data_IF_959390464940
#
_entry.id   IF_959390464940
#
_cell.length_a   1.000
_cell.length_b   1.000
_cell.length_c   1.000
_cell.angle_alpha   90.00
_cell.angle_beta   90.00
_cell.angle_gamma   90.00
#
_symmetry.space_group_name_H-M   'P 1'
#
loop_
_entity.id
_entity.type
_entity.pdbx_description
1 polymer ?
#
# COMPACT_ATOMS: atom_id res chain seq x y z
N UNK A 1 16.57 -2.23 -8.30
CA UNK A 1 16.21 -1.17 -7.08
C UNK A 1 17.13 -1.24 -5.89
N UNK A 2 17.55 -2.52 -5.63
CA UNK A 2 18.15 -2.73 -4.71
C UNK A 2 19.62 -2.44 -5.46
N UNK A 3 20.09 -2.74 -6.44
CA UNK A 3 21.67 -1.93 -6.90
C UNK A 3 21.79 -0.89 -6.55
N UNK A 4 20.76 0.06 -6.98
CA UNK A 4 20.63 2.16 -6.72
C UNK A 4 20.65 1.79 -5.33
N UNK A 5 19.54 1.40 -4.72
CA UNK A 5 19.30 1.71 -3.23
C UNK A 5 19.89 0.58 -2.12
N UNK A 6 21.33 -0.14 -1.90
CA UNK A 6 21.73 -0.50 -0.88
C UNK A 6 21.10 -0.94 0.11
N UNK A 7 20.62 -0.67 0.57
CA UNK A 7 19.86 -0.29 2.21
C UNK A 7 18.39 -0.34 1.84
N UNK A 8 17.56 -0.60 1.01
CA UNK A 8 16.48 -0.69 0.50
C UNK A 8 16.10 -2.10 1.19
N UNK A 9 14.95 -2.39 2.20
CA UNK A 9 14.14 -3.70 2.47
C UNK A 9 12.73 -3.43 1.60
N UNK A 10 12.76 -4.50 1.75
CA UNK A 10 10.95 -5.08 0.56
C UNK A 10 10.36 -5.77 1.70
N UNK A 11 9.35 -5.19 2.03
CA UNK A 11 8.40 -6.03 2.94
C UNK A 11 6.98 -6.89 2.04
N UNK A 12 7.08 -8.03 1.89
CA UNK A 12 6.38 -9.02 1.61
C UNK A 12 5.17 -9.03 2.92
N UNK A 13 3.79 -9.17 2.56
CA UNK A 13 2.67 -9.59 3.27
C UNK A 13 1.62 -10.61 2.43
N UNK A 14 2.17 -11.40 2.63
CA UNK A 14 1.10 -12.63 1.84
C UNK A 14 -0.35 -12.34 2.53
N UNK A 15 -1.41 -12.80 1.60
CA UNK A 15 -3.00 -12.62 1.93
C UNK A 15 -2.82 -14.04 2.51
N UNK A 16 -2.15 -14.87 2.18
CA UNK A 16 -2.33 -16.69 2.44
C UNK A 16 -0.82 -16.60 2.87
N UNK A 17 -1.12 -17.33 4.51
CA UNK A 17 0.23 -17.77 4.92
C UNK A 17 1.28 -18.36 4.65
N UNK A 18 0.33 -19.70 4.15
CA UNK A 18 0.30 -20.96 3.88
C UNK A 18 1.46 -21.12 2.73
N UNK A 19 1.71 -19.69 1.95
CA UNK A 19 2.59 -19.67 0.75
C UNK A 19 3.56 -19.21 1.03
N UNK A 20 4.18 -19.20 2.15
CA UNK A 20 5.43 -18.08 2.47
C UNK A 20 6.10 -18.76 2.33
N UNK A 21 6.02 -20.51 3.07
CA UNK A 21 7.15 -21.20 2.37
C UNK A 21 7.71 -21.42 0.55
N UNK A 22 7.07 -20.79 -0.01
CA UNK A 22 7.06 -20.85 -1.76
C UNK A 22 7.41 -19.67 -2.46
N UNK A 23 7.02 -18.46 -1.49
CA UNK A 23 7.39 -17.35 -1.79
C UNK A 23 9.03 -17.35 -1.22
N UNK A 24 9.58 -17.46 -0.10
CA UNK A 24 10.89 -17.83 0.45
C UNK A 24 11.63 -18.90 -0.24
N UNK A 25 11.41 -19.77 -0.90
CA UNK A 25 12.22 -20.68 -1.96
C UNK A 25 12.18 -19.68 -3.49
N UNK A 26 11.25 -19.18 -4.25
CA UNK A 26 11.69 -18.56 -5.40
C UNK A 26 12.03 -17.57 -4.88
N UNK A 27 12.15 -16.27 -4.08
CA UNK A 27 12.89 -15.21 -3.98
C UNK A 27 14.63 -15.56 -3.57
N UNK A 28 14.91 -17.08 -2.51
CA UNK A 28 15.86 -17.08 -2.51
C UNK A 28 16.68 -18.19 -3.95
N UNK A 29 15.99 -18.68 -5.07
CA UNK A 29 16.43 -18.88 -6.02
C UNK A 29 16.94 -18.05 -7.05
N UNK A 30 16.53 -16.31 -6.57
CA UNK A 30 16.66 -15.76 -7.52
C UNK A 30 17.71 -14.91 -6.83
N UNK A 31 18.49 -15.44 -6.08
CA UNK A 31 19.90 -14.62 -5.28
C UNK A 31 19.09 -13.72 -3.94
N UNK A 32 18.25 -13.48 -3.87
CA UNK A 32 17.84 -12.83 -2.70
C UNK A 32 18.02 -13.50 -1.25
N UNK A 33 18.43 -12.70 -0.21
CA UNK A 33 18.34 -12.76 0.93
C UNK A 33 17.13 -12.47 1.55
N UNK A 34 16.08 -13.56 1.98
CA UNK A 34 14.88 -13.94 2.77
C UNK A 34 14.91 -13.63 4.45
N UNK A 35 14.07 -12.90 5.02
CA UNK A 35 13.87 -13.06 6.84
C UNK A 35 12.71 -13.23 6.78
N UNK A 36 11.90 -14.53 6.99
CA UNK A 36 10.57 -14.55 7.65
C UNK A 36 10.64 -14.29 8.94
N UNK A 37 9.40 -13.34 9.51
CA UNK A 37 8.81 -12.68 10.39
C UNK A 37 9.29 -13.46 12.01
N UNK A 38 9.61 -13.72 13.00
CA UNK A 38 10.07 -14.28 13.99
C UNK A 38 10.02 -13.44 15.13
N UNK A 39 8.85 -13.80 16.06
CA UNK A 39 9.05 -12.92 17.53
C UNK A 39 10.16 -12.59 17.73
N UNK A 40 10.69 -11.42 18.18
CA UNK A 40 11.71 -11.08 19.18
C UNK A 40 12.71 -11.28 18.44
N UNK A 41 12.73 -11.64 16.81
CA UNK A 41 13.80 -11.53 16.39
C UNK A 41 14.60 -10.48 15.79
N UNK A 42 15.81 -10.04 15.69
CA UNK A 42 16.27 -8.78 14.64
C UNK A 42 16.36 -8.98 13.45
N UNK A 43 16.18 -8.51 12.35
CA UNK A 43 16.17 -8.74 11.23
C UNK A 43 17.82 -8.28 10.46
N UNK A 44 18.37 -9.37 10.19
CA UNK A 44 19.71 -9.06 9.29
C UNK A 44 19.60 -8.25 8.60
N UNK A 45 21.16 -7.28 8.86
CA UNK A 45 21.29 -6.30 8.05
C UNK A 45 21.54 -6.57 6.62
N UNK A 46 21.87 -7.44 6.00
CA UNK A 46 21.88 -7.83 4.78
C UNK A 46 20.66 -8.62 3.76
N UNK A 47 19.24 -8.63 4.82
CA UNK A 47 18.18 -8.97 4.33
C UNK A 47 18.05 -8.15 2.89
N UNK A 48 17.21 -8.28 1.95
CA UNK A 48 16.56 -7.76 0.74
C UNK A 48 15.24 -7.74 1.40
N UNK A 49 14.75 -8.77 1.37
CA UNK A 49 13.31 -9.28 1.73
C UNK A 49 12.69 -9.53 3.24
N UNK A 50 11.36 -9.00 3.87
CA UNK A 50 11.23 -9.39 5.04
C UNK A 50 10.25 -10.03 4.60
N UNK A 51 9.90 -11.12 5.09
CA UNK A 51 8.24 -12.02 4.66
C UNK A 51 7.74 -12.21 6.00
N UNK A 52 6.25 -11.68 5.84
CA UNK A 52 5.54 -11.98 7.11
C UNK A 52 4.50 -12.37 7.62
N UNK A 53 4.38 -13.58 8.56
CA UNK A 53 3.96 -15.01 7.82
C UNK A 53 2.83 -15.02 9.17
N UNK A 54 2.28 -13.45 9.34
CA UNK A 54 1.33 -13.19 10.99
C UNK A 54 0.07 -12.71 10.00
N UNK A 55 -1.08 -13.40 10.36
CA UNK A 55 -2.40 -11.96 10.18
C UNK A 55 -2.53 -10.98 11.34
N UNK A 56 -3.39 -9.71 10.96
CA UNK A 56 -3.29 -8.58 11.45
C UNK A 56 -2.27 -7.69 11.54
N UNK A 57 -0.99 -7.65 10.95
CA UNK A 57 -0.01 -6.95 11.44
C UNK A 57 0.08 -5.62 9.39
N UNK A 58 -0.42 -6.10 8.96
CA UNK A 58 -0.86 -4.93 7.71
C UNK A 58 -0.63 -3.83 8.43
N UNK A 59 -1.48 -3.26 9.25
CA UNK A 59 -1.40 -1.71 10.03
C UNK A 59 0.16 -1.87 10.48
N UNK A 60 0.78 -1.95 10.99
CA UNK A 60 2.16 -1.99 12.17
C UNK A 60 2.83 -1.75 10.86
N UNK A 61 3.38 -2.20 9.36
CA UNK A 61 3.75 -2.06 8.42
C UNK A 61 3.10 -0.52 7.72
N UNK A 62 1.96 -0.50 7.30
CA UNK A 62 2.08 0.67 6.90
C UNK A 62 2.24 1.44 7.88
N UNK A 63 2.66 1.72 8.91
CA UNK A 63 2.99 3.25 9.89
C UNK A 63 4.63 3.18 9.47
N UNK A 64 4.93 2.34 9.13
CA UNK A 64 6.52 2.26 8.90
C UNK A 64 7.15 2.25 7.43
N UNK A 65 6.33 1.82 6.41
CA UNK A 65 6.00 2.31 4.75
C UNK A 65 5.70 3.62 4.83
N UNK A 66 6.32 3.96 3.72
CA UNK A 66 6.02 5.29 2.73
C UNK A 66 5.16 4.86 1.54
N UNK A 67 6.00 3.46 0.83
CA UNK A 67 5.42 3.60 -0.40
C UNK A 67 4.57 1.85 -0.71
N UNK A 68 3.38 1.53 -1.08
CA UNK A 68 3.10 0.60 -0.76
C UNK A 68 2.84 0.07 -2.02
N UNK A 69 2.92 -1.14 -2.78
CA UNK A 69 2.12 -1.82 -3.84
C UNK A 69 1.09 -2.68 -3.51
N UNK A 70 -0.33 -2.70 -3.64
CA UNK A 70 -1.25 -3.61 -3.45
C UNK A 70 -1.21 -4.44 -4.22
N UNK A 71 -1.14 -5.71 -4.26
CA UNK A 71 -1.33 -7.05 -4.66
C UNK A 71 -2.58 -7.46 -5.10
N UNK A 72 -2.85 -8.29 -5.87
CA UNK A 72 -3.83 -8.87 -6.88
C UNK A 72 -4.56 -8.11 -7.76
N UNK A 73 -3.72 -6.87 -8.24
CA UNK A 73 -3.96 -6.06 -9.42
C UNK A 73 -3.46 -6.09 -10.43
N UNK A 74 -2.20 -6.82 -10.78
CA UNK A 74 -1.61 -7.49 -11.78
C UNK A 74 -1.94 -8.73 -12.51
N UNK A 75 -2.86 -9.30 -11.68
CA UNK A 75 -3.44 -10.31 -12.50
C UNK A 75 -5.30 -9.81 -12.27
N UNK A 76 -5.89 -10.43 -12.58
CA UNK A 76 -7.24 -10.40 -12.76
C UNK A 76 -8.49 -10.74 -11.18
N UNK A 77 -7.31 -10.62 -10.38
CA UNK A 77 -7.93 -10.39 -8.72
C UNK A 77 -9.09 -9.36 -8.82
N UNK A 78 -8.68 -8.10 -9.25
CA UNK A 78 -10.04 -7.19 -8.28
C UNK A 78 -9.09 -5.94 -7.96
N UNK A 79 -7.53 -6.48 -7.09
CA UNK A 79 -7.22 -5.72 -6.33
C UNK A 79 -7.56 -5.85 -4.94
N UNK A 80 -6.71 -5.15 -3.98
CA UNK A 80 -6.95 -5.04 -2.87
C UNK A 80 -7.59 -3.60 -1.93
N UNK A 81 -8.22 -3.10 -1.04
CA UNK A 81 -8.83 -2.22 -0.49
C UNK A 81 -7.40 -1.04 -0.07
N UNK A 82 -7.28 0.38 -1.05
CA UNK A 82 -5.91 1.36 -0.56
C UNK A 82 -6.43 2.31 0.44
N UNK A 83 -8.30 2.21 1.12
CA UNK A 83 -7.87 2.93 2.03
C UNK A 83 -7.32 2.54 3.47
N UNK A 84 -6.77 1.48 3.64
CA UNK A 84 -5.94 1.30 5.04
C UNK A 84 -4.66 2.27 4.96
N UNK A 85 -3.99 1.01 4.06
CA UNK A 85 -2.87 1.97 3.43
C UNK A 85 -2.66 3.39 3.44
N UNK A 86 -3.39 4.42 2.81
CA UNK A 86 -3.69 5.45 2.69
C UNK A 86 -4.10 6.43 3.66
N UNK A 87 -4.74 5.77 4.88
CA UNK A 87 -5.27 6.27 5.71
C UNK A 87 -4.14 6.57 6.90
N UNK A 88 -2.59 5.42 6.27
CA UNK A 88 -1.42 5.68 7.29
C UNK A 88 -0.65 6.74 6.07
N UNK A 89 -0.82 7.31 5.42
CA UNK A 89 0.07 8.29 4.41
C UNK A 89 0.89 7.62 3.44
N UNK A 90 0.16 6.30 3.13
CA UNK A 90 1.32 5.73 2.05
C UNK A 90 0.69 5.93 0.82
N UNK A 91 1.91 6.33 -0.01
CA UNK A 91 1.38 6.27 -2.00
C UNK A 91 1.30 5.00 -2.34
N UNK A 92 0.33 4.72 -2.55
CA UNK A 92 -0.26 3.61 -3.27
C UNK A 92 0.23 3.23 -4.73
N UNK A 93 0.56 2.21 -4.71
CA UNK A 93 1.20 1.75 -6.81
C UNK A 93 -0.03 0.23 -6.46
N UNK A 94 0.00 0.22 -7.99
CA UNK A 94 -1.15 -0.93 -8.17
C UNK A 94 -1.08 -1.48 -9.20
N UNK A 95 -1.67 -2.09 -9.59
CA UNK A 95 -1.55 -3.04 -11.36
C UNK A 95 -2.61 -2.29 -11.87
N UNK A 96 -3.24 -2.89 -13.20
CA UNK A 96 -4.46 -2.20 -14.08
C UNK A 96 -5.66 -2.60 -13.72
N UNK A 97 -6.07 -4.44 -12.79
CA UNK A 97 -6.91 -4.82 -12.50
C UNK A 97 -7.46 -4.47 -10.98
N UNK A 98 -8.50 -3.09 -10.78
CA UNK A 98 -8.69 -2.82 -9.43
C UNK A 98 -10.60 -2.71 -9.42
N UNK A 99 -10.72 -3.78 -10.05
CA UNK A 99 -12.40 -3.86 -10.59
C UNK A 99 -13.26 -3.75 -9.49
N UNK A 100 -12.88 -4.49 -8.21
CA UNK A 100 -13.37 -4.73 -7.43
C UNK A 100 -13.72 -3.00 -5.93
N UNK A 101 -12.75 -1.99 -6.47
CA UNK A 101 -12.50 -0.81 -6.07
C UNK A 101 -12.06 0.72 -6.91
N UNK A 102 -12.88 0.24 -8.09
CA UNK A 102 -12.51 1.42 -9.22
C UNK A 102 -12.55 2.63 -9.15
N UNK A 103 -13.92 3.02 -7.99
CA UNK A 103 -14.45 4.73 -7.59
C UNK A 103 -13.07 4.73 -6.38
N UNK A 104 -12.67 4.24 -5.75
CA UNK A 104 -11.75 4.57 -4.98
C UNK A 104 -10.33 4.78 -5.47
N UNK A 105 -9.97 3.70 -6.30
CA UNK A 105 -9.17 4.05 -6.91
C UNK A 105 -8.70 4.89 -8.33
N UNK A 106 -9.87 5.54 -8.91
CA UNK A 106 -9.84 6.99 -8.88
C UNK A 106 -9.88 7.65 -8.69
N UNK A 107 -10.82 8.06 -7.58
CA UNK A 107 -10.52 9.25 -6.09
C UNK A 107 -8.98 9.49 -5.85
N UNK A 108 -8.55 8.50 -5.53
CA UNK A 108 -7.10 8.49 -4.99
C UNK A 108 -6.01 8.86 -5.93
N UNK A 109 -6.20 8.44 -7.06
CA UNK A 109 -5.51 9.16 -8.57
C UNK A 109 -5.81 10.49 -8.82
N UNK A 110 -7.33 11.08 -8.59
CA UNK A 110 -7.10 12.00 -8.72
C UNK A 110 -6.44 13.40 -8.06
N UNK A 111 -6.59 12.66 -6.94
CA UNK A 111 -5.62 12.96 -5.71
C UNK A 111 -4.16 12.70 -5.53
N UNK A 112 -3.41 12.30 -6.54
CA UNK A 112 -2.30 12.15 -6.61
C UNK A 112 -1.92 11.20 -5.75
N UNK A 113 -2.42 10.36 -5.04
CA UNK A 113 -2.23 9.37 -3.90
C UNK A 113 -1.72 8.04 -4.53
N UNK A 114 -2.68 7.27 -5.93
CA UNK A 114 -2.47 6.18 -6.23
C UNK A 114 -1.80 6.53 -7.36
N UNK A 115 -0.65 5.64 -8.27
CA UNK A 115 -0.72 5.40 -9.37
C UNK A 115 -0.83 3.69 -10.19
N UNK A 116 -1.01 3.95 -11.25
CA UNK A 116 -0.48 2.48 -11.81
C UNK A 116 0.42 2.47 -12.02
N UNK A 117 0.70 0.84 -12.37
CA UNK A 117 1.97 0.77 -12.63
C UNK A 117 1.38 -0.77 -13.55
N UNK A 118 1.87 -0.70 -15.28
CA UNK A 118 1.34 -2.00 -15.93
C UNK A 118 2.72 -2.58 -16.42
N UNK A 119 3.80 -2.33 -15.78
CA UNK A 119 5.30 -2.60 -16.67
C UNK A 119 6.27 -3.07 -15.18
N UNK A 120 7.14 -3.82 -15.29
CA UNK A 120 8.58 -3.55 -14.26
C UNK A 120 9.30 -1.94 -14.27
N UNK A 121 9.76 -1.39 -15.64
CA UNK A 121 10.36 -0.36 -15.92
C UNK A 121 9.34 0.47 -15.16
N UNK A 122 7.62 1.07 -15.41
CA UNK A 122 7.13 1.60 -14.63
C UNK A 122 7.18 1.43 -12.96
N UNK A 123 7.18 0.64 -12.85
CA UNK A 123 6.81 0.08 -11.21
C UNK A 123 8.77 0.88 -10.66
N UNK A 124 9.72 0.50 -11.73
CA UNK A 124 10.88 0.89 -10.77
C UNK A 124 10.97 2.53 -11.12
N UNK A 125 10.80 3.15 -12.13
CA UNK A 125 10.80 5.16 -12.55
C UNK A 125 10.06 5.25 -11.34
N UNK A 126 8.54 5.13 -11.27
CA UNK A 126 7.81 4.88 -10.16
C UNK A 126 8.32 5.04 -8.20
N UNK A 127 8.71 3.92 -8.22
CA UNK A 127 9.30 4.12 -6.45
C UNK A 127 11.12 4.74 -6.76
N UNK A 128 11.45 5.00 -7.62
CA UNK A 128 12.86 5.41 -7.58
C UNK A 128 12.28 7.53 -7.53
N UNK A 129 11.36 7.89 -8.29
CA UNK A 129 10.52 8.92 -7.77
C UNK A 129 10.17 9.21 -6.28
N UNK A 130 9.40 8.48 -5.95
CA UNK A 130 8.69 7.79 -4.55
C UNK A 130 9.73 7.80 -3.20
N UNK A 131 11.03 7.57 -4.09
CA UNK A 131 12.20 7.86 -2.68
C UNK A 131 13.03 8.81 -2.46
N UNK A 132 12.88 9.82 -3.55
CA UNK A 132 13.71 10.84 -3.77
C UNK A 132 12.46 11.86 -2.98
N UNK A 133 11.36 11.84 -3.44
CA UNK A 133 10.12 12.97 -2.66
C UNK A 133 9.97 12.51 -1.15
N UNK A 134 10.82 13.71 -0.07
CA UNK A 134 10.89 13.37 1.13
C UNK A 134 9.59 14.20 2.20
N UNK A 135 8.47 14.54 0.75
CA UNK A 135 7.41 15.53 1.52
C UNK A 135 5.95 14.29 1.62
N UNK A 136 6.14 13.09 0.94
CA UNK A 136 4.48 12.67 1.13
C UNK A 136 3.64 12.40 1.76
N UNK A 137 4.02 11.70 2.74
CA UNK A 137 3.44 11.20 4.03
C UNK A 137 2.77 11.88 4.87
N UNK A 138 2.98 12.94 4.89
CA UNK A 138 2.24 14.32 6.17
C UNK A 138 1.09 14.63 5.27
N UNK A 139 1.40 15.36 3.85
CA UNK A 139 0.60 15.94 2.90
C UNK A 139 -0.54 14.56 2.66
N UNK A 140 -0.07 13.24 2.30
CA UNK A 140 -1.45 12.45 2.03
C UNK A 140 -2.63 12.68 3.31
N UNK A 141 -1.98 12.45 4.58
CA UNK A 141 -2.61 12.30 5.42
C UNK A 141 -3.32 13.84 5.82
N UNK A 142 -3.02 15.04 5.43
CA UNK A 142 -3.60 16.21 5.39
C UNK A 142 -4.95 16.49 4.77
N UNK A 143 -4.23 15.89 3.50
CA UNK A 143 -5.49 15.82 1.99
C UNK A 143 -7.01 14.85 2.75
N UNK A 144 -6.62 14.00 2.95
CA UNK A 144 -7.36 12.47 3.04
C UNK A 144 -8.15 13.28 4.51
N UNK A 145 -8.02 13.52 5.46
CA UNK A 145 -8.86 14.07 6.75
C UNK A 145 -9.44 15.22 6.21
N UNK A 146 -8.76 16.20 5.30
CA UNK A 146 -9.53 17.35 4.62
C UNK A 146 -10.78 17.23 3.82
N UNK A 147 -10.71 15.94 3.47
CA UNK A 147 -11.58 15.37 2.09
C UNK A 147 -12.60 14.88 3.29
N UNK A 148 -12.12 14.17 3.89
CA UNK A 148 -13.09 13.22 5.01
C UNK A 148 -14.22 14.23 5.87
N UNK A 149 -13.59 15.16 6.51
CA UNK A 149 -13.88 15.70 7.22
C UNK A 149 -15.68 16.67 5.85
N UNK A 150 -15.07 16.99 4.66
CA UNK A 150 -16.14 17.76 4.25
C UNK A 150 -16.82 16.85 3.31
N UNK A 151 -16.50 15.36 3.13
CA UNK A 151 -18.02 14.58 3.06
C UNK A 151 -18.53 14.46 4.53
N UNK A 152 -18.10 14.43 5.27
CA UNK A 152 -18.77 14.39 6.74
C UNK A 152 -19.99 15.49 6.65
N UNK A 153 -19.60 16.58 6.37
CA UNK A 153 -20.06 17.66 6.59
C UNK A 153 -21.59 17.69 5.88
N UNK A 154 -21.25 17.11 4.37
CA UNK A 154 -22.31 16.86 3.43
C UNK A 154 -23.05 16.11 4.28
N UNK A 155 -22.83 14.83 4.35
CA UNK A 155 -23.62 13.95 4.66
C UNK A 155 -24.56 14.19 6.18
N UNK A 156 -23.86 15.12 7.14
CA UNK A 156 -24.38 15.28 7.62
C UNK A 156 -25.83 16.57 7.54
N UNK A 157 -25.36 17.44 6.29
CA UNK A 157 -26.72 18.62 5.74
C UNK A 157 -27.70 17.36 5.44
N UNK A 158 -27.19 17.16 4.53
CA UNK A 158 -28.24 16.21 3.57
C UNK A 158 -29.05 15.17 5.01
N UNK A 159 -28.74 14.60 5.65
CA UNK A 159 -29.70 13.73 6.68
C UNK A 159 -29.90 14.94 7.49
N UNK A 160 -29.53 16.00 7.88
CA UNK A 160 -30.39 16.77 8.45
C UNK A 160 -31.89 17.83 7.66
N UNK A 161 -31.37 18.16 6.27
CA UNK A 161 -32.77 18.69 5.67
C UNK A 161 -33.48 17.40 5.43
N UNK A 162 -33.53 15.88 5.39
CA UNK A 162 -34.21 14.47 5.33
C UNK A 162 -34.99 14.88 6.48
N UNK A 163 -34.46 14.85 7.64
CA UNK A 163 -34.81 14.83 8.80
C UNK A 163 -35.79 16.01 9.12
N UNK A 164 -35.84 17.13 8.80
CA UNK A 164 -36.78 18.76 8.58
C UNK A 164 -37.50 18.77 7.40
N UNK A 165 -38.30 17.77 6.92
CA UNK A 165 -38.78 17.61 5.71
C UNK A 165 -39.61 16.28 5.79
N UNK A 166 -39.95 15.58 6.86
CA UNK A 166 -40.60 14.21 8.18
C UNK A 166 -41.61 15.20 8.66
N UNK A 167 -41.38 16.33 9.36
CA UNK A 167 -41.89 16.87 10.52
C UNK A 167 -42.96 18.28 9.91
#
# INVERSE_FOLDING_TARGET
>A
LKKKYKNLLTIIIPRHINRVGDIEYELNNLGLKTHTHELNKKINKDTDIYIVNAYGKTKSFYYFCKNVFLGGSIINHGGQNPLEATRYGCNILHGPNVHNFKEIYAFLKQNKISQKVNSQTKMINSLSYLFSDKSSSKKIKNKLNLIGQKILENTYKEVKLLLKNEI
#
